data_IF_866655601626
#
_entry.id   IF_866655601626
#
_cell.length_a   1.000
_cell.length_b   1.000
_cell.length_c   1.000
_cell.angle_alpha   90.00
_cell.angle_beta   90.00
_cell.angle_gamma   90.00
#
_symmetry.space_group_name_H-M   'P 1'
#
loop_
_entity.id
_entity.type
_entity.pdbx_description
1 polymer ?
#
# COMPACT_ATOMS: atom_id res chain seq x y z
N UNK A 1 23.08 2.76 -5.68
CA UNK A 1 21.94 3.29 -7.27
C UNK A 1 20.29 3.69 -6.44
N UNK A 2 20.35 4.56 -6.85
CA UNK A 2 18.24 4.76 -6.59
C UNK A 2 17.42 3.93 -7.04
N UNK A 3 16.39 3.25 -6.63
CA UNK A 3 15.31 2.77 -7.40
C UNK A 3 14.65 3.35 -7.96
N UNK A 4 14.28 3.36 -9.51
CA UNK A 4 13.59 3.89 -10.22
C UNK A 4 12.18 3.30 -10.37
N UNK A 5 11.59 2.04 -9.23
CA UNK A 5 10.32 1.43 -9.73
C UNK A 5 10.07 1.06 -8.31
N UNK A 6 8.64 0.82 -8.26
CA UNK A 6 8.21 -0.22 -6.92
C UNK A 6 7.98 -1.45 -6.99
N UNK A 7 8.54 -2.29 -5.74
CA UNK A 7 8.89 -3.38 -5.75
C UNK A 7 7.25 -4.46 -5.52
N UNK A 8 7.10 -5.12 -6.44
CA UNK A 8 6.11 -6.00 -6.31
C UNK A 8 5.69 -7.21 -5.93
N UNK A 9 4.90 -7.48 -5.27
CA UNK A 9 5.09 -8.64 -4.66
C UNK A 9 3.77 -9.92 -4.89
N UNK A 10 3.98 -10.53 -5.52
CA UNK A 10 3.28 -11.61 -6.46
C UNK A 10 3.18 -13.15 -5.74
N UNK A 11 2.06 -13.63 -6.32
CA UNK A 11 2.41 -15.20 -5.60
C UNK A 11 1.55 -15.78 -6.46
N UNK A 12 1.49 -16.47 -7.29
CA UNK A 12 0.55 -18.06 -8.28
C UNK A 12 -0.32 -16.44 -9.57
N UNK A 13 0.33 -15.62 -9.64
CA UNK A 13 -0.57 -14.73 -10.67
C UNK A 13 -0.97 -13.12 -10.13
N UNK A 14 -1.22 -13.63 -8.53
CA UNK A 14 -2.25 -12.35 -8.44
C UNK A 14 -1.33 -11.52 -7.56
N UNK A 15 -1.33 -10.24 -7.97
CA UNK A 15 -0.29 -9.12 -6.88
C UNK A 15 -0.91 -9.15 -5.86
N UNK A 16 0.18 -8.79 -4.64
CA UNK A 16 -0.66 -9.19 -2.84
C UNK A 16 -0.37 -7.62 -2.43
N UNK A 17 0.75 -7.12 -2.93
CA UNK A 17 1.35 -5.62 -2.61
C UNK A 17 2.39 -4.95 -3.29
N UNK A 18 2.63 -3.74 -3.23
CA UNK A 18 3.32 -2.82 -3.80
C UNK A 18 4.07 -2.04 -2.81
N UNK A 19 5.94 -2.32 -2.49
CA UNK A 19 6.41 -1.12 -1.84
C UNK A 19 7.02 0.10 -2.86
N UNK A 20 6.47 0.81 -2.06
CA UNK A 20 7.46 2.50 -2.39
C UNK A 20 8.43 2.23 -1.83
N UNK A 21 9.50 1.86 -1.64
CA UNK A 21 10.93 1.83 -1.02
C UNK A 21 11.26 3.71 -0.86
N UNK A 22 11.59 4.21 0.39
CA UNK A 22 11.89 5.63 0.04
C UNK A 22 13.16 6.26 -0.68
N UNK A 23 13.90 5.32 -1.20
CA UNK A 23 14.91 5.45 -2.05
C UNK A 23 14.35 5.89 -3.39
N UNK A 24 13.48 5.38 -3.60
CA UNK A 24 12.39 5.93 -4.82
C UNK A 24 12.64 6.73 -5.88
N UNK A 25 13.18 6.75 -7.14
CA UNK A 25 13.25 8.00 -7.71
C UNK A 25 12.60 7.94 -8.80
N UNK A 26 12.01 9.23 -9.18
CA UNK A 26 10.73 9.05 -10.88
C UNK A 26 11.00 10.58 -11.03
N UNK A 27 12.00 10.69 -12.36
CA UNK A 27 11.85 11.81 -13.28
C UNK A 27 10.82 13.02 -13.35
N UNK A 28 9.60 11.84 -13.72
CA UNK A 28 8.32 12.50 -13.55
C UNK A 28 7.40 11.97 -13.02
N UNK A 29 6.05 12.40 -12.94
CA UNK A 29 4.85 11.63 -12.21
C UNK A 29 4.63 10.69 -12.74
N UNK A 30 4.75 9.59 -12.26
CA UNK A 30 4.14 8.43 -12.46
C UNK A 30 3.54 7.45 -11.53
N UNK A 31 2.51 6.97 -12.22
CA UNK A 31 1.30 6.55 -11.67
C UNK A 31 1.77 4.75 -11.62
N UNK A 32 1.59 4.09 -10.64
CA UNK A 32 2.07 2.69 -10.77
C UNK A 32 0.63 1.87 -10.86
N UNK A 33 -0.69 2.35 -10.39
CA UNK A 33 -1.59 1.35 -10.88
C UNK A 33 -1.68 1.53 -12.05
N UNK A 34 -2.54 0.63 -12.20
CA UNK A 34 -3.42 0.64 -13.81
C UNK A 34 -4.92 1.18 -13.68
N UNK A 35 -4.89 2.43 -15.06
CA UNK A 35 -6.03 3.07 -15.24
C UNK A 35 -7.11 2.60 -14.65
N UNK A 36 -7.50 1.05 -14.65
CA UNK A 36 -9.14 0.65 -14.12
C UNK A 36 -8.80 0.46 -12.83
N UNK A 37 -8.09 0.21 -11.75
CA UNK A 37 -7.57 0.03 -10.58
C UNK A 37 -8.71 1.09 -9.86
N UNK A 38 -9.06 0.41 -8.56
CA UNK A 38 -10.16 1.44 -7.64
C UNK A 38 -9.40 1.93 -7.37
N UNK A 39 -8.06 1.78 -6.86
CA UNK A 39 -6.92 2.10 -6.03
C UNK A 39 -6.00 3.13 -6.93
N UNK A 40 -6.01 4.23 -7.05
CA UNK A 40 -4.62 5.07 -7.74
C UNK A 40 -3.77 5.38 -7.02
N UNK A 41 -2.39 5.18 -7.03
CA UNK A 41 -1.47 5.56 -6.32
C UNK A 41 -0.35 6.08 -7.45
N UNK A 42 0.99 6.75 -6.78
CA UNK A 42 1.69 6.89 -7.59
C UNK A 42 2.51 8.10 -6.78
N UNK A 43 3.65 8.32 -7.92
CA UNK A 43 4.34 9.62 -7.35
C UNK A 43 4.32 10.72 -8.11
N UNK A 44 3.77 11.86 -7.60
CA UNK A 44 4.22 13.45 -8.40
C UNK A 44 5.77 13.62 -8.28
N UNK A 45 5.83 14.07 -9.29
CA UNK A 45 7.30 15.14 -9.88
C UNK A 45 7.11 16.22 -10.48
N UNK A 46 7.70 16.93 -10.22
CA UNK A 46 8.03 18.45 -11.05
C UNK A 46 8.92 19.51 -10.70
N UNK A 47 9.32 19.90 -11.36
CA UNK A 47 10.71 21.09 -11.03
C UNK A 47 10.02 22.26 -10.38
N UNK A 48 10.87 23.02 -10.12
CA UNK A 48 10.88 24.22 -9.36
C UNK A 48 10.28 25.52 -10.42
N UNK A 49 9.33 25.42 -10.28
CA UNK A 49 8.35 27.07 -11.25
C UNK A 49 7.38 26.02 -11.47
N UNK A 50 7.17 24.70 -11.88
CA UNK A 50 5.34 24.36 -11.92
C UNK A 50 4.28 24.75 -11.33
N UNK A 51 3.30 25.08 -12.15
CA UNK A 51 2.19 25.68 -11.88
C UNK A 51 1.22 24.46 -12.15
N UNK A 52 0.01 23.64 -11.44
CA UNK A 52 -0.85 22.92 -11.75
C UNK A 52 -1.52 24.03 -11.98
N UNK A 53 -2.65 24.12 -12.70
CA UNK A 53 -3.85 25.34 -12.50
C UNK A 53 -4.57 24.62 -12.02
N UNK A 54 -5.33 26.08 -11.47
CA UNK A 54 -6.53 25.60 -10.08
C UNK A 54 -7.17 24.80 -11.34
N UNK A 55 -8.38 23.65 -9.88
CA UNK A 55 -9.09 22.88 -10.74
C UNK A 55 -9.33 21.51 -9.44
N UNK A 56 -10.76 21.37 -10.02
CA UNK A 56 -11.46 20.27 -8.96
C UNK A 56 -11.78 19.27 -9.65
N UNK A 57 -11.81 18.03 -9.13
CA UNK A 57 -12.74 16.91 -9.74
C UNK A 57 -14.07 16.40 -9.89
N UNK A 58 -14.44 16.38 -10.86
CA UNK A 58 -15.76 16.31 -11.21
C UNK A 58 -16.48 15.12 -10.30
N UNK A 59 -17.77 15.06 -9.77
CA UNK A 59 -18.50 13.98 -8.94
C UNK A 59 -18.53 12.76 -10.12
N UNK A 60 -18.66 11.51 -9.63
CA UNK A 60 -18.23 10.87 -10.63
C UNK A 60 -18.94 9.42 -9.53
N UNK A 61 -19.65 8.40 -9.95
CA UNK A 61 -19.87 7.13 -9.32
C UNK A 61 -19.24 6.08 -9.33
N UNK A 62 -18.73 5.97 -8.03
CA UNK A 62 -17.99 4.99 -8.06
C UNK A 62 -18.46 3.69 -7.43
N UNK A 63 -18.00 2.08 -8.30
CA UNK A 63 -18.30 1.04 -6.86
C UNK A 63 -17.13 0.52 -6.67
N UNK A 64 -16.94 0.11 -5.70
CA UNK A 64 -15.31 -0.09 -5.07
C UNK A 64 -16.46 -2.00 -4.52
N UNK A 65 -15.28 -2.60 -4.45
CA UNK A 65 -15.82 -4.21 -4.19
C UNK A 65 -14.58 -5.03 -3.58
N UNK A 66 -13.35 -4.35 -3.33
CA UNK A 66 -12.18 -4.66 -3.31
C UNK A 66 -11.77 -3.21 -2.73
N UNK A 67 -11.40 -3.42 -0.83
CA UNK A 67 -10.81 -2.49 -0.05
C UNK A 67 -8.95 -2.59 -0.34
N UNK A 68 -8.46 -1.43 -0.98
CA UNK A 68 -7.31 -1.47 -0.32
C UNK A 68 -6.49 -0.38 0.06
N UNK A 69 -5.51 -0.60 0.76
CA UNK A 69 -4.37 0.45 1.65
C UNK A 69 -3.78 0.82 1.20
N UNK A 70 -3.09 2.09 1.91
CA UNK A 70 -1.76 2.01 1.54
C UNK A 70 -1.32 2.99 2.98
N UNK A 71 -0.17 2.54 3.28
CA UNK A 71 0.34 3.34 4.28
C UNK A 71 1.91 3.59 4.18
N UNK A 72 2.55 4.85 4.83
CA UNK A 72 3.78 5.53 4.32
C UNK A 72 4.30 5.54 5.88
N UNK A 73 5.09 5.23 6.27
CA UNK A 73 5.65 5.36 7.71
C UNK A 73 6.61 6.59 7.90
N UNK A 74 5.98 7.29 9.33
CA UNK A 74 6.79 8.70 9.10
C UNK A 74 8.05 8.65 10.24
N UNK A 75 7.38 7.65 11.03
CA UNK A 75 8.32 7.07 12.25
C UNK A 75 8.47 6.11 12.38
N UNK A 76 9.35 5.40 12.80
CA UNK A 76 9.87 4.26 13.84
C UNK A 76 9.78 3.28 12.63
N UNK A 77 9.76 1.80 13.45
CA UNK A 77 9.89 0.70 12.56
C UNK A 77 8.97 -0.13 12.62
N UNK A 78 8.51 -0.60 11.43
CA UNK A 78 7.72 -1.41 11.67
C UNK A 78 7.49 -2.34 9.92
N UNK A 79 7.13 -4.31 10.50
CA UNK A 79 6.97 -5.29 10.00
C UNK A 79 5.39 -5.56 9.93
N UNK A 80 5.45 -5.69 7.88
CA UNK A 80 4.42 -5.99 7.08
C UNK A 80 4.50 -7.64 7.07
N UNK A 81 3.42 -8.12 7.36
CA UNK A 81 3.08 -9.90 7.10
C UNK A 81 2.24 -10.07 5.97
N UNK A 82 2.85 -10.26 5.13
CA UNK A 82 1.87 -10.67 3.89
C UNK A 82 1.65 -12.21 3.41
N UNK A 83 0.11 -13.10 3.62
CA UNK A 83 -0.28 -13.96 3.96
C UNK A 83 -1.13 -14.52 2.28
N UNK A 84 -0.60 -15.65 1.61
CA UNK A 84 -1.70 -16.08 0.57
C UNK A 84 -3.00 -16.63 1.33
N UNK A 85 -3.88 -16.31 0.14
CA UNK A 85 -5.10 -17.06 0.74
C UNK A 85 -5.46 -17.74 1.29
N UNK A 86 -4.61 -19.10 1.27
CA UNK A 86 -4.34 -20.04 1.57
C UNK A 86 -3.48 -20.36 3.23
N UNK A 87 -3.47 -19.01 3.29
CA UNK A 87 -2.83 -18.58 4.90
C UNK A 87 -1.30 -19.10 5.12
N UNK A 88 -0.47 -19.05 3.59
CA UNK A 88 0.69 -19.06 3.61
C UNK A 88 1.95 -17.52 3.77
N UNK A 89 2.84 -17.37 4.73
CA UNK A 89 3.48 -16.36 4.83
C UNK A 89 4.33 -16.40 3.15
N UNK A 90 4.03 -15.03 2.57
CA UNK A 90 4.56 -15.06 1.59
C UNK A 90 5.76 -13.71 1.88
N UNK A 91 5.27 -13.17 2.54
CA UNK A 91 6.73 -12.15 2.83
C UNK A 91 7.07 -11.36 4.02
N UNK A 92 7.31 -11.03 4.52
CA UNK A 92 7.78 -10.59 5.97
C UNK A 92 8.47 -8.56 5.15
N UNK A 93 8.44 -7.50 5.65
CA UNK A 93 8.46 -6.42 4.90
C UNK A 93 8.97 -5.89 6.07
N UNK A 94 10.22 -4.86 5.97
CA UNK A 94 10.27 -4.34 7.14
C UNK A 94 10.49 -2.86 6.83
N UNK A 95 9.84 -2.10 7.08
CA UNK A 95 9.55 -0.11 6.88
C UNK A 95 9.98 0.67 7.72
N UNK A 96 10.90 1.55 7.10
CA UNK A 96 11.25 2.41 7.95
C UNK A 96 10.92 3.86 7.56
N UNK A 97 11.32 4.87 7.88
CA UNK A 97 11.12 6.45 7.70
C UNK A 97 10.95 6.64 6.42
N UNK A 98 10.00 6.86 5.48
CA UNK A 98 9.73 7.36 4.28
C UNK A 98 9.50 5.96 3.38
N UNK A 99 9.45 4.60 3.66
CA UNK A 99 9.09 3.62 2.97
C UNK A 99 7.22 3.88 3.20
N UNK A 100 6.55 3.31 1.99
CA UNK A 100 5.17 2.98 1.91
C UNK A 100 4.72 1.48 1.43
N UNK A 101 3.83 1.20 1.71
CA UNK A 101 3.11 -0.06 1.26
C UNK A 101 1.67 0.32 0.75
N UNK A 102 1.50 -0.55 -0.76
CA UNK A 102 -0.24 -0.43 -0.68
C UNK A 102 -0.45 -2.00 -0.52
N UNK A 103 -1.28 -2.27 -0.11
CA UNK A 103 -1.85 -3.50 0.51
C UNK A 103 -2.80 -4.09 -0.55
N UNK A 104 -3.23 -4.72 -1.52
CA UNK A 104 -3.74 -5.33 -3.02
C UNK A 104 -4.93 -6.06 -2.18
N UNK A 105 -4.47 -7.18 -1.96
CA UNK A 105 -5.78 -8.42 -2.12
C UNK A 105 -4.56 -9.13 -0.65
N UNK A 106 -5.26 -10.19 -0.37
CA UNK A 106 -4.47 -11.51 0.67
C UNK A 106 -4.75 -10.92 2.10
N UNK A 107 -4.07 -11.45 2.76
CA UNK A 107 -4.33 -11.15 4.63
C UNK A 107 -2.89 -10.41 5.07
N UNK A 108 -2.70 -9.23 5.52
CA UNK A 108 -1.57 -9.20 6.33
C UNK A 108 -1.91 -8.84 7.76
N UNK A 109 -0.56 -8.31 8.45
CA UNK A 109 -0.68 -8.27 9.85
C UNK A 109 0.74 -7.28 10.27
N UNK A 110 0.69 -6.55 10.71
CA UNK A 110 1.46 -5.48 11.26
C UNK A 110 2.30 -5.83 12.74
N UNK A 111 3.55 -5.62 12.76
CA UNK A 111 3.98 -5.93 13.89
C UNK A 111 4.58 -4.36 13.63
N UNK A 112 4.68 -3.94 15.44
CA UNK A 112 5.58 -2.29 15.57
C UNK A 112 6.67 -2.96 16.00
N UNK A 113 7.95 -2.53 15.36
CA UNK A 113 9.41 -2.75 16.15
C UNK A 113 9.74 -1.62 16.75
N UNK A 114 9.63 -0.70 16.44
CA UNK A 114 9.73 0.83 16.92
C UNK A 114 8.31 1.35 17.16
N UNK A 115 8.39 2.08 18.08
CA UNK A 115 7.08 2.92 18.20
C UNK A 115 7.15 3.75 16.70
N UNK A 116 5.83 3.84 16.04
CA UNK A 116 5.60 3.93 15.02
C UNK A 116 4.40 5.33 14.73
N UNK A 117 4.58 6.20 13.66
CA UNK A 117 3.47 7.15 13.18
C UNK A 117 3.21 6.46 11.68
N UNK A 118 2.24 5.95 11.20
CA UNK A 118 2.00 6.49 9.41
C UNK A 118 0.72 6.99 9.50
N UNK A 119 1.33 7.22 7.54
CA UNK A 119 0.10 8.12 6.78
C UNK A 119 -0.57 7.00 6.51
N UNK A 120 -1.87 6.85 6.72
CA UNK A 120 -2.68 5.57 6.24
C UNK A 120 -3.97 6.23 5.55
N UNK A 121 -4.14 5.78 4.47
CA UNK A 121 -4.53 5.67 3.20
C UNK A 121 -5.78 4.98 2.67
N UNK A 122 -6.93 5.16 3.13
CA UNK A 122 -7.77 3.59 2.19
C UNK A 122 -8.96 4.51 1.81
N UNK A 123 -9.61 3.30 0.97
CA UNK A 123 -11.03 3.96 0.41
C UNK A 123 -12.04 3.84 1.23
N UNK A 124 -13.01 4.90 1.19
CA UNK A 124 -13.96 5.16 2.01
C UNK A 124 -15.31 4.80 1.47
N UNK A 125 -16.43 4.70 2.29
CA UNK A 125 -16.76 5.25 3.45
C UNK A 125 -16.23 4.26 4.56
N UNK A 126 -15.88 4.96 5.81
CA UNK A 126 -15.49 3.52 7.13
C UNK A 126 -16.86 3.21 7.63
N UNK A 127 -17.43 2.19 7.78
CA UNK A 127 -18.34 1.42 8.29
C UNK A 127 -17.63 0.93 9.29
N UNK A 128 -17.12 0.67 9.83
CA UNK A 128 -16.53 0.91 11.26
C UNK A 128 -15.26 -0.64 11.29
N UNK A 129 -15.04 -1.31 12.11
CA UNK A 129 -13.88 -2.58 12.13
C UNK A 129 -15.14 -3.58 12.06
N UNK A 130 -16.21 -3.48 12.55
CA UNK A 130 -16.89 -5.02 12.62
C UNK A 130 -17.11 -5.36 11.46
N UNK A 131 -17.71 -4.09 10.43
CA UNK A 131 -17.45 -4.13 8.81
C UNK A 131 -16.48 -4.45 7.91
N UNK A 132 -15.51 -3.66 8.47
CA UNK A 132 -14.54 -3.71 7.55
C UNK A 132 -13.37 -4.72 7.47
N UNK A 133 -13.18 -5.61 8.55
CA UNK A 133 -12.43 -6.59 9.19
C UNK A 133 -12.88 -7.73 9.56
N UNK A 134 -11.92 -8.96 9.30
CA UNK A 134 -12.24 -10.09 9.35
C UNK A 134 -11.00 -10.41 9.80
N UNK A 135 -10.79 -10.81 11.25
CA UNK A 135 -9.58 -11.01 11.54
C UNK A 135 -9.40 -12.70 11.65
N UNK A 136 -8.14 -13.08 11.23
CA UNK A 136 -8.25 -14.59 10.70
C UNK A 136 -6.96 -14.84 11.99
N UNK A 137 -7.36 -16.41 11.92
CA UNK A 137 -6.35 -17.10 13.07
C UNK A 137 -5.61 -18.11 12.27
N UNK A 138 -4.19 -17.60 11.34
CA UNK A 138 -3.46 -19.02 11.02
C UNK A 138 -3.04 -19.68 12.07
N UNK A 139 -3.40 -21.30 12.46
CA UNK A 139 -2.48 -22.08 12.70
C UNK A 139 -0.99 -21.82 12.31
N UNK A 140 -0.34 -21.52 13.43
CA UNK A 140 1.05 -22.27 13.19
C UNK A 140 1.24 -23.52 13.05
N UNK A 141 1.37 -23.72 11.99
CA UNK A 141 2.23 -25.51 11.42
C UNK A 141 3.68 -25.63 12.45
N UNK A 142 3.44 -26.04 12.92
CA UNK A 142 4.40 -26.82 13.84
C UNK A 142 5.44 -27.30 12.94
N UNK A 143 6.45 -26.98 12.68
CA UNK A 143 7.62 -27.71 11.62
C UNK A 143 8.00 -28.49 13.03
#
# INVERSE_FOLDING_TARGET
MSRNQVEIIEYNGTKYAEIIWADIRVEKTTFFSPPESSFQFGLLAHEAGFIEPPHYHKPFKREIHDLQQMFVVQRGVVVVELYSDEGELLREVTLRQGDGIVLIHGVHAIRVIEDMQCISVKQGPFLGDENDKVFVNFQKKNT
#
